data_IF_871722235214
#
_entry.id   IF_871722235214
#
_cell.length_a   1.000
_cell.length_b   1.000
_cell.length_c   1.000
_cell.angle_alpha   90.00
_cell.angle_beta   90.00
_cell.angle_gamma   90.00
#
_symmetry.space_group_name_H-M   'P 1'
#
loop_
_entity.id
_entity.type
_entity.pdbx_description
1 polymer ?
#
# COMPACT_ATOMS: atom_id res chain seq x y z
N UNK A 1 -16.74 -19.27 1.09
CA UNK A 1 -15.12 -20.10 1.31
C UNK A 1 -14.70 -18.21 1.35
N UNK A 2 -13.91 -18.33 2.50
CA UNK A 2 -13.28 -16.91 3.06
C UNK A 2 -12.23 -16.91 2.46
N UNK A 3 -11.81 -16.28 1.76
CA UNK A 3 -10.61 -15.90 1.24
C UNK A 3 -9.90 -14.96 2.38
N UNK A 4 -8.95 -16.30 3.08
CA UNK A 4 -8.07 -15.67 3.53
C UNK A 4 -7.06 -14.37 3.43
N UNK A 5 -7.26 -13.28 4.14
CA UNK A 5 -6.40 -12.32 4.09
C UNK A 5 -4.90 -13.37 4.17
N UNK A 6 -3.94 -12.86 2.95
CA UNK A 6 -2.70 -13.50 3.37
C UNK A 6 -1.91 -12.26 3.41
N UNK A 7 -1.46 -11.51 4.75
CA UNK A 7 -0.44 -10.80 4.86
C UNK A 7 1.04 -11.08 4.49
N UNK A 8 2.26 -10.53 3.91
CA UNK A 8 3.17 -10.78 3.60
C UNK A 8 4.10 -8.81 3.93
N UNK A 9 5.05 -9.30 4.81
CA UNK A 9 5.91 -8.27 4.81
C UNK A 9 7.69 -8.73 5.06
N UNK A 10 8.45 -7.80 4.65
CA UNK A 10 9.66 -7.67 4.02
C UNK A 10 10.23 -6.70 4.94
N UNK A 11 10.87 -6.70 6.45
CA UNK A 11 11.12 -5.83 6.95
C UNK A 11 12.87 -6.12 7.02
N UNK A 12 14.01 -5.38 7.09
CA UNK A 12 15.02 -5.41 7.89
C UNK A 12 14.93 -5.24 9.90
N UNK A 13 14.05 -4.98 9.92
CA UNK A 13 14.17 -4.74 11.38
C UNK A 13 13.50 -5.87 12.11
N UNK A 14 13.80 -7.09 12.97
CA UNK A 14 13.63 -8.77 13.24
C UNK A 14 12.19 -7.09 14.05
N UNK A 15 11.87 -6.89 15.16
CA UNK A 15 11.35 -6.37 16.11
C UNK A 15 9.63 -5.88 15.21
N UNK A 16 9.97 -5.56 14.10
CA UNK A 16 9.03 -4.56 13.45
C UNK A 16 8.15 -5.85 12.82
N UNK A 17 8.62 -7.00 12.45
CA UNK A 17 7.91 -8.30 11.51
C UNK A 17 6.38 -8.84 12.05
N UNK A 18 6.91 -8.88 14.06
CA UNK A 18 5.76 -9.32 14.60
C UNK A 18 4.46 -8.00 14.81
N UNK A 19 4.93 -6.59 14.36
CA UNK A 19 3.97 -5.43 14.68
C UNK A 19 2.80 -5.27 13.98
N UNK A 20 2.42 -6.55 13.31
CA UNK A 20 1.15 -6.80 12.48
C UNK A 20 0.34 -8.07 13.00
N UNK A 21 -0.45 -7.94 13.57
CA UNK A 21 -1.53 -9.20 13.39
C UNK A 21 -2.04 -9.72 12.14
N UNK A 22 -2.31 -9.46 11.10
CA UNK A 22 -2.68 -10.20 9.90
C UNK A 22 -1.49 -10.66 9.15
N UNK A 23 -0.01 -10.76 9.65
CA UNK A 23 1.26 -11.14 8.53
C UNK A 23 1.40 -12.68 8.90
N UNK A 24 0.96 -13.66 7.61
CA UNK A 24 1.15 -14.81 7.38
C UNK A 24 2.57 -15.25 7.08
N UNK A 25 3.38 -14.40 6.43
CA UNK A 25 4.79 -14.64 5.82
C UNK A 25 5.52 -13.46 6.34
N UNK A 26 6.60 -13.77 7.18
CA UNK A 26 7.68 -12.88 7.60
C UNK A 26 9.03 -12.72 7.05
N UNK A 27 9.43 -11.92 5.95
CA UNK A 27 11.00 -11.68 5.75
C UNK A 27 11.94 -10.93 6.19
N UNK A 28 13.12 -11.20 7.01
CA UNK A 28 13.45 -10.71 7.37
C UNK A 28 14.99 -9.92 6.04
N UNK A 29 14.48 -8.58 5.82
CA UNK A 29 15.57 -8.49 4.62
C UNK A 29 15.57 -6.79 4.58
N UNK A 30 16.86 -6.59 3.78
CA UNK A 30 16.42 -4.93 2.97
C UNK A 30 15.69 -5.03 1.85
N UNK A 31 14.78 -4.34 2.22
CA UNK A 31 13.58 -3.94 1.01
C UNK A 31 14.10 -3.66 -0.27
N UNK A 32 15.24 -3.18 -0.49
CA UNK A 32 15.63 -2.97 -1.56
C UNK A 32 16.06 -4.17 -2.31
N UNK A 33 16.83 -4.90 -2.11
CA UNK A 33 16.83 -6.13 -2.44
C UNK A 33 16.29 -7.39 -2.73
N UNK A 34 15.36 -7.38 -1.55
CA UNK A 34 13.72 -8.16 -1.45
C UNK A 34 13.63 -8.12 -2.74
N UNK A 35 12.56 -6.42 -3.15
CA UNK A 35 11.99 -6.09 -4.26
C UNK A 35 13.01 -6.46 -5.58
N UNK A 36 14.34 -5.93 -5.64
CA UNK A 36 15.16 -6.52 -6.48
C UNK A 36 14.93 -7.73 -7.45
N UNK A 37 15.15 -9.09 -6.38
CA UNK A 37 15.30 -10.36 -6.61
C UNK A 37 13.75 -11.23 -6.74
N UNK A 38 12.59 -10.10 -6.03
CA UNK A 38 11.40 -10.61 -6.15
C UNK A 38 10.58 -10.24 -7.74
N UNK A 39 11.53 -9.09 -8.11
CA UNK A 39 11.07 -8.50 -9.41
C UNK A 39 11.63 -9.47 -10.78
N UNK A 40 12.90 -9.76 -10.31
CA UNK A 40 13.48 -11.26 -11.15
C UNK A 40 12.40 -12.74 -11.40
N UNK A 41 12.28 -13.06 -9.97
CA UNK A 41 11.44 -14.13 -10.48
C UNK A 41 10.15 -13.75 -11.10
N UNK A 42 9.29 -12.95 -10.89
CA UNK A 42 7.81 -12.57 -10.81
C UNK A 42 8.10 -12.43 -13.06
N UNK A 43 9.39 -12.05 -13.39
CA UNK A 43 9.50 -11.87 -14.78
C UNK A 43 9.70 -12.76 -15.12
N UNK A 44 10.79 -13.90 -14.66
CA UNK A 44 10.94 -15.21 -14.91
C UNK A 44 9.44 -15.96 -14.88
N UNK A 45 8.65 -15.84 -14.37
CA UNK A 45 7.12 -16.48 -14.42
C UNK A 45 6.36 -16.05 -15.64
N UNK A 46 6.51 -14.37 -16.23
CA UNK A 46 5.97 -13.64 -17.31
C UNK A 46 4.84 -13.01 -16.66
N UNK A 47 4.53 -13.32 -15.64
CA UNK A 47 3.59 -12.38 -15.00
C UNK A 47 3.11 -10.84 -15.33
N UNK A 48 2.31 -10.78 -15.60
CA UNK A 48 1.52 -9.30 -16.41
C UNK A 48 0.74 -8.87 -15.52
N UNK A 49 0.73 -7.41 -14.99
CA UNK A 49 -0.02 -7.08 -14.27
C UNK A 49 -0.99 -6.49 -14.50
N UNK A 50 -1.94 -6.59 -14.23
CA UNK A 50 -3.74 -5.85 -14.45
C UNK A 50 -3.79 -4.69 -13.53
N UNK A 51 -3.79 -3.49 -14.18
CA UNK A 51 -4.63 -2.44 -13.69
C UNK A 51 -6.14 -2.02 -13.75
N UNK A 52 -6.92 -2.61 -14.55
CA UNK A 52 -8.07 -2.80 -14.68
C UNK A 52 -9.00 -3.45 -14.33
N UNK A 53 -8.57 -3.59 -12.99
CA UNK A 53 -9.72 -4.07 -12.09
C UNK A 53 -10.51 -3.12 -11.54
N UNK A 54 -11.44 -3.48 -11.23
CA UNK A 54 -12.59 -2.31 -10.17
C UNK A 54 -11.86 -1.64 -8.98
N UNK A 55 -11.19 -2.76 -8.38
CA UNK A 55 -10.66 -2.21 -7.09
C UNK A 55 -9.11 -1.29 -7.56
N UNK A 56 -8.59 -1.29 -8.11
CA UNK A 56 -7.89 0.00 -9.16
C UNK A 56 -8.70 1.25 -9.28
N UNK A 57 -9.38 1.16 -9.89
CA UNK A 57 -10.42 2.28 -10.41
C UNK A 57 -10.87 2.85 -9.50
N UNK A 58 -11.65 1.89 -8.22
CA UNK A 58 -11.97 2.39 -6.91
C UNK A 58 -10.59 3.12 -6.11
N UNK A 59 -10.05 2.64 -5.98
CA UNK A 59 -8.70 3.44 -5.22
C UNK A 59 -8.00 4.93 -5.83
N UNK A 60 -8.45 4.78 -6.99
CA UNK A 60 -7.93 5.71 -7.48
C UNK A 60 -8.87 7.35 -7.33
N UNK A 61 -9.90 6.84 -7.64
CA UNK A 61 -11.08 7.68 -7.43
C UNK A 61 -10.83 8.16 -5.96
N UNK A 62 -10.61 7.23 -4.79
CA UNK A 62 -10.50 7.82 -3.29
C UNK A 62 -9.43 8.60 -3.51
N UNK A 63 -8.03 8.53 -4.23
CA UNK A 63 -6.69 9.67 -4.34
C UNK A 63 -7.46 10.47 -4.53
N UNK A 64 -7.90 10.81 -5.69
CA UNK A 64 -8.70 12.14 -6.32
C UNK A 64 -9.61 13.11 -5.47
N UNK A 65 -10.51 12.19 -4.97
CA UNK A 65 -11.49 12.84 -3.86
C UNK A 65 -10.74 13.11 -2.32
N UNK A 66 -9.59 12.78 -2.06
CA UNK A 66 -8.49 13.09 -1.02
C UNK A 66 -7.75 14.03 -1.44
N UNK A 67 -7.18 14.11 -2.68
CA UNK A 67 -6.17 15.67 -3.04
C UNK A 67 -7.46 16.26 -3.30
N UNK A 68 -8.77 16.24 -3.77
CA UNK A 68 -9.51 17.72 -4.49
C UNK A 68 -9.89 18.32 -2.70
N UNK A 69 -9.92 17.09 -1.86
CA UNK A 69 -10.44 18.04 -0.46
C UNK A 69 -9.46 18.00 -0.17
N UNK A 70 -8.28 17.99 0.50
CA UNK A 70 -6.76 18.68 0.69
C UNK A 70 -6.64 19.91 0.08
N UNK A 71 -6.80 20.31 -0.78
CA UNK A 71 -6.62 21.56 -1.87
C UNK A 71 -7.85 22.30 -1.29
N UNK A 72 -9.08 22.08 -0.83
CA UNK A 72 -9.85 22.81 -0.94
C UNK A 72 -10.11 23.58 0.66
N UNK A 73 -9.42 22.45 1.09
CA UNK A 73 -8.86 22.98 3.01
C UNK A 73 -7.51 23.63 2.65
N UNK A 74 -6.69 23.67 2.43
CA UNK A 74 -5.58 24.66 1.84
C UNK A 74 -5.86 25.84 1.68
N UNK A 75 -6.78 26.03 0.55
CA UNK A 75 -7.36 27.33 0.24
C UNK A 75 -8.13 28.12 1.21
N UNK A 76 -9.08 27.10 1.84
CA UNK A 76 -9.84 27.47 2.72
C UNK A 76 -9.03 28.81 3.83
N UNK A 77 -9.34 30.23 3.82
CA UNK A 77 -8.98 31.36 4.12
C UNK A 77 -10.01 31.63 5.43
N UNK A 78 -10.81 30.65 5.92
CA UNK A 78 -12.24 31.55 6.61
C UNK A 78 -11.49 31.49 8.00
N UNK A 79 -11.86 32.52 8.44
CA UNK A 79 -11.33 32.67 10.38
C UNK A 79 -11.67 31.24 11.08
N UNK A 80 -11.04 30.86 11.56
CA UNK A 80 -10.71 29.96 12.50
C UNK A 80 -12.21 30.40 13.92
N UNK A 81 -13.12 29.86 13.65
CA UNK A 81 -14.43 30.86 14.68
C UNK A 81 -13.64 30.61 16.13
N UNK A 82 -13.04 31.55 16.55
CA UNK A 82 -12.95 31.66 17.73
C UNK A 82 -13.84 31.93 18.67
N UNK A 83 -14.79 31.06 19.19
CA UNK A 83 -15.17 31.29 20.41
C UNK A 83 -15.38 32.28 21.54
#
# INVERSE_FOLDING_TARGET
MTEREVGFRPDICAEELKNSPKITVAIQANIKTFIEQFFEEVNAENFHFDNNQQWWHQLNGKCQQNHEMFLSLAMDTSPFMNY
#
